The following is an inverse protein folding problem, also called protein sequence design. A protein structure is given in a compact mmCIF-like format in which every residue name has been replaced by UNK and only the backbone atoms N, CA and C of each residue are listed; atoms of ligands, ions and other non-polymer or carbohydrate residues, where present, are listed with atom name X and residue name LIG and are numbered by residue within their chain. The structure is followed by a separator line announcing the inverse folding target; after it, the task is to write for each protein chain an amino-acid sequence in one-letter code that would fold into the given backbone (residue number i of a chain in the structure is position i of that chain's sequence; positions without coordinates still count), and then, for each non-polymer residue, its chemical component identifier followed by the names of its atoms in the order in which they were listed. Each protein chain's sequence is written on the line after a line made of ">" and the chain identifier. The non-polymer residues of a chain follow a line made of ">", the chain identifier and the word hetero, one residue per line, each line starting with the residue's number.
data_IF_347060487876
#
_entry.id   IF_347060487876
#
_cell.length_a   1.000
_cell.length_b   1.000
_cell.length_c   1.000
_cell.angle_alpha   90.00
_cell.angle_beta   90.00
_cell.angle_gamma   90.00
#
_symmetry.space_group_name_H-M   'P 1'
#
loop_
_entity.id
_entity.type
_entity.pdbx_description
1 polymer ?
#
# COMPACT_ATOMS: atom_id res chain seq x y z
N UNK A 1 0.48 38.08 -4.09
CA UNK A 1 1.18 36.79 -3.19
C UNK A 1 -0.13 36.00 -2.62
N UNK A 2 -0.99 35.76 -3.53
CA UNK A 2 -2.26 34.56 -3.07
C UNK A 2 -1.99 33.54 -3.81
N UNK A 3 -1.57 32.96 -3.00
CA UNK A 3 -1.22 31.08 -3.19
C UNK A 3 -2.24 30.58 -3.77
N UNK A 4 -1.27 29.73 -5.00
CA UNK A 4 -1.12 28.20 -5.15
C UNK A 4 -0.93 27.19 -4.36
N UNK A 5 -1.85 27.23 -3.47
CA UNK A 5 -2.03 26.49 -2.63
C UNK A 5 -3.34 25.45 -2.45
N UNK A 6 -4.32 25.52 -3.75
CA UNK A 6 -5.33 24.94 -3.93
C UNK A 6 -5.41 23.98 -5.30
N UNK A 7 -4.31 23.14 -5.03
CA UNK A 7 -4.57 21.54 -5.35
C UNK A 7 -5.02 21.16 -3.51
N UNK A 8 -6.17 21.51 -3.64
CA UNK A 8 -6.82 20.73 -2.44
C UNK A 8 -6.08 19.31 -2.01
N UNK A 9 -5.30 19.47 -1.28
CA UNK A 9 -5.00 18.21 -0.78
C UNK A 9 -5.88 17.18 0.24
N UNK A 10 -6.75 16.79 -0.90
CA UNK A 10 -8.06 16.41 0.16
C UNK A 10 -7.48 14.74 0.56
N UNK A 11 -7.23 14.51 1.87
CA UNK A 11 -6.97 12.92 2.31
C UNK A 11 -7.89 11.66 1.74
N UNK A 12 -9.12 12.25 1.21
CA UNK A 12 -9.77 11.45 0.91
C UNK A 12 -9.85 11.81 -1.05
N UNK A 13 -10.22 10.87 -2.20
CA UNK A 13 -10.34 10.67 -3.18
C UNK A 13 -12.07 11.72 -3.28
N UNK A 14 -11.73 12.76 -4.30
CA UNK A 14 -13.29 13.01 -4.63
C UNK A 14 -13.94 12.09 -5.13
N UNK A 15 -15.31 12.53 -5.23
CA UNK A 15 -16.17 11.44 -5.11
C UNK A 15 -16.65 11.58 -6.76
N UNK A 16 -16.87 10.45 -7.64
CA UNK A 16 -16.29 10.15 -9.09
C UNK A 16 -18.14 10.70 -9.83
N UNK A 17 -19.12 10.49 -8.61
CA UNK A 17 -20.33 10.73 -8.96
C UNK A 17 -20.93 11.99 -8.90
N UNK A 18 -20.27 13.09 -8.04
CA UNK A 18 -20.65 14.48 -7.66
C UNK A 18 -20.16 15.25 -8.46
N UNK A 19 -19.11 14.94 -9.34
CA UNK A 19 -18.70 15.66 -10.64
C UNK A 19 -19.59 15.69 -11.92
N UNK A 20 -19.99 14.92 -12.45
CA UNK A 20 -20.47 14.47 -13.81
C UNK A 20 -21.81 13.93 -13.97
N UNK A 21 -22.01 12.97 -13.44
CA UNK A 21 -23.00 11.55 -13.69
C UNK A 21 -24.71 12.33 -13.01
N UNK A 22 -24.38 12.77 -11.82
CA UNK A 22 -25.91 13.26 -11.79
C UNK A 22 -26.80 12.14 -11.21
N UNK A 23 -26.17 10.78 -11.16
CA UNK A 23 -26.95 9.70 -10.71
C UNK A 23 -26.52 9.45 -9.57
N UNK A 24 -27.38 9.99 -8.32
CA UNK A 24 -27.51 9.33 -6.44
C UNK A 24 -27.26 8.02 -6.44
N UNK A 25 -27.22 7.12 -7.31
CA UNK A 25 -27.00 6.01 -7.00
C UNK A 25 -25.22 5.35 -7.04
N UNK A 26 -24.35 6.04 -7.18
CA UNK A 26 -22.92 5.90 -7.62
C UNK A 26 -22.22 7.02 -6.59
N UNK A 27 -23.12 7.56 -5.85
CA UNK A 27 -22.46 8.46 -4.27
C UNK A 27 -21.04 7.37 -4.08
N UNK A 28 -21.26 6.21 -3.77
CA UNK A 28 -19.98 5.33 -3.46
C UNK A 28 -18.65 5.16 -4.21
N UNK A 29 -18.93 5.42 -5.69
CA UNK A 29 -17.92 5.13 -6.26
C UNK A 29 -16.82 6.10 -6.50
N UNK A 30 -15.89 5.91 -6.14
CA UNK A 30 -14.79 7.41 -5.99
C UNK A 30 -13.59 6.75 -6.86
N UNK A 31 -13.06 7.96 -7.55
CA UNK A 31 -12.07 7.72 -8.38
C UNK A 31 -11.15 6.87 -8.27
N UNK A 32 -10.60 6.47 -6.79
CA UNK A 32 -9.50 5.44 -6.20
C UNK A 32 -10.13 4.36 -6.43
N UNK A 33 -11.02 3.80 -6.24
CA UNK A 33 -12.06 2.72 -6.47
C UNK A 33 -11.88 2.36 -8.06
N UNK A 34 -12.42 3.08 -9.13
CA UNK A 34 -12.30 2.99 -10.34
C UNK A 34 -11.13 3.04 -10.21
N UNK A 35 -9.89 3.32 -10.54
CA UNK A 35 -8.57 3.22 -10.84
C UNK A 35 -7.99 1.91 -10.17
N UNK A 36 -8.13 2.06 -8.72
CA UNK A 36 -8.00 0.12 -8.12
C UNK A 36 -8.89 -0.98 -8.87
N UNK A 37 -10.23 -0.95 -9.13
CA UNK A 37 -10.66 -1.85 -10.08
C UNK A 37 -10.01 -1.74 -11.81
N UNK A 38 -9.31 -1.00 -12.35
CA UNK A 38 -8.49 -0.80 -13.56
C UNK A 38 -6.98 -1.45 -13.55
N UNK A 39 -6.69 -1.23 -12.43
CA UNK A 39 -5.12 -1.62 -12.11
C UNK A 39 -5.41 -3.50 -11.74
N UNK A 40 -6.69 -4.09 -10.99
CA UNK A 40 -7.10 -5.20 -10.28
C UNK A 40 -7.16 -6.06 -12.03
N UNK A 41 -8.08 -5.32 -12.70
CA UNK A 41 -8.14 -6.12 -13.95
C UNK A 41 -6.88 -6.40 -14.47
N UNK A 42 -6.29 -5.32 -14.78
CA UNK A 42 -4.94 -5.24 -15.67
C UNK A 42 -3.88 -6.33 -14.87
N UNK A 43 -3.75 -6.30 -13.78
CA UNK A 43 -3.05 -7.59 -13.41
C UNK A 43 -3.34 -8.55 -13.78
N UNK A 44 -4.81 -8.86 -13.39
CA UNK A 44 -5.13 -10.27 -13.73
C UNK A 44 -5.26 -10.70 -15.05
N UNK A 45 -5.96 -9.86 -15.92
CA UNK A 45 -5.18 -10.08 -17.35
C UNK A 45 -3.48 -10.81 -17.25
N UNK A 46 -2.89 -9.55 -16.75
CA UNK A 46 -1.43 -9.96 -17.57
C UNK A 46 -0.84 -11.29 -16.65
N UNK A 47 -1.72 -11.84 -15.51
CA UNK A 47 -1.50 -13.17 -14.95
C UNK A 47 -2.11 -14.01 -15.82
N UNK A 48 -3.11 -14.22 -16.22
CA UNK A 48 -3.85 -15.00 -16.96
C UNK A 48 -2.79 -15.05 -18.58
N UNK A 49 -2.50 -13.42 -19.39
CA UNK A 49 -2.08 -13.89 -20.28
C UNK A 49 -0.40 -14.48 -19.97
N UNK A 50 0.15 -14.39 -18.93
CA UNK A 50 1.59 -14.87 -18.55
C UNK A 50 1.03 -17.15 -18.49
N UNK A 51 0.32 -16.75 -17.85
CA UNK A 51 0.23 -18.26 -17.23
C UNK A 51 -0.85 -19.37 -18.46
N UNK A 52 -1.16 -18.30 -19.54
CA UNK A 52 -2.24 -18.98 -20.89
C UNK A 52 -1.75 -20.48 -21.29
N UNK A 53 -0.30 -20.18 -21.69
CA UNK A 53 -0.14 -21.61 -22.21
C UNK A 53 1.64 -21.80 -21.34
N UNK A 54 1.45 -22.66 -20.30
CA UNK A 54 2.13 -23.13 -19.14
C UNK A 54 3.16 -23.99 -20.26
N UNK A 55 4.30 -24.00 -20.11
CA UNK A 55 5.60 -24.75 -20.56
C UNK A 55 6.58 -25.41 -19.90
N UNK A 56 7.31 -26.81 -19.59
CA UNK A 56 8.06 -27.12 -18.63
C UNK A 56 9.40 -26.11 -18.28
N UNK A 57 9.54 -25.23 -19.51
CA UNK A 57 10.87 -24.78 -19.92
C UNK A 57 9.95 -23.08 -20.22
N UNK A 58 10.14 -22.53 -19.28
CA UNK A 58 9.50 -20.94 -19.09
C UNK A 58 9.61 -20.34 -19.98
N UNK A 59 9.36 -19.61 -21.10
CA UNK A 59 10.06 -18.52 -21.67
C UNK A 59 9.38 -17.39 -21.88
N UNK A 60 9.49 -16.33 -22.16
CA UNK A 60 9.23 -14.86 -22.31
C UNK A 60 7.80 -13.99 -21.14
N UNK A 61 7.10 -14.12 -21.54
CA UNK A 61 6.26 -13.15 -20.00
C UNK A 61 6.56 -14.54 -19.14
N UNK A 62 5.78 -15.51 -19.43
CA UNK A 62 5.88 -16.78 -17.92
C UNK A 62 7.44 -16.74 -17.53
N UNK A 63 8.49 -16.71 -17.95
CA UNK A 63 9.80 -16.55 -17.15
C UNK A 63 9.74 -15.66 -16.12
N UNK A 64 9.47 -14.24 -16.96
CA UNK A 64 9.49 -13.17 -16.14
C UNK A 64 8.31 -13.08 -15.01
N UNK A 65 7.36 -13.65 -15.37
CA UNK A 65 6.32 -13.41 -14.29
C UNK A 65 6.32 -14.98 -12.82
N UNK A 66 6.98 -15.80 -13.56
CA UNK A 66 7.53 -17.61 -12.54
C UNK A 66 8.45 -16.89 -12.04
N UNK A 67 9.95 -15.94 -12.31
CA UNK A 67 10.85 -15.52 -11.81
C UNK A 67 9.96 -14.41 -10.57
N UNK A 68 9.33 -13.37 -10.72
CA UNK A 68 8.53 -12.50 -9.75
C UNK A 68 8.12 -13.30 -8.71
N UNK A 69 7.27 -14.29 -9.27
CA UNK A 69 6.38 -15.30 -8.34
C UNK A 69 7.28 -15.68 -6.98
N UNK A 70 8.44 -16.67 -7.79
CA UNK A 70 9.44 -17.87 -6.91
C UNK A 70 10.36 -17.05 -6.07
N UNK A 71 10.90 -15.39 -6.59
CA UNK A 71 11.75 -14.73 -5.69
C UNK A 71 10.75 -13.95 -4.92
N UNK A 72 9.87 -13.82 -5.45
CA UNK A 72 8.72 -13.12 -3.60
C UNK A 72 8.34 -14.18 -2.52
N UNK A 73 8.06 -15.56 -3.25
CA UNK A 73 7.90 -16.68 -2.19
C UNK A 73 8.82 -16.88 -1.05
N UNK A 74 10.12 -17.31 -2.11
CA UNK A 74 11.63 -17.37 -1.60
C UNK A 74 11.73 -16.07 -0.23
N UNK A 75 11.64 -15.31 0.15
CA UNK A 75 11.97 -13.99 0.12
C UNK A 75 10.56 -13.96 1.29
N UNK A 76 9.43 -14.23 0.95
CA UNK A 76 8.52 -14.47 2.24
C UNK A 76 8.31 -15.84 3.07
N UNK A 77 9.28 -17.18 2.52
CA UNK A 77 9.53 -18.04 3.27
C UNK A 77 10.51 -18.28 4.23
N UNK A 78 11.49 -17.23 3.69
CA UNK A 78 12.85 -16.74 4.85
C UNK A 78 12.50 -15.85 5.84
N UNK A 79 10.97 -15.56 5.82
CA UNK A 79 11.20 -14.24 7.04
C UNK A 79 9.61 -15.57 8.02
N UNK A 80 8.71 -15.63 7.64
CA UNK A 80 7.78 -16.33 7.58
C UNK A 80 7.22 -18.13 8.19
N UNK A 81 8.20 -18.56 7.58
CA UNK A 81 8.79 -20.44 7.37
C UNK A 81 8.16 -20.90 6.27
N UNK A 82 7.97 -21.97 6.16
CA UNK A 82 7.92 -22.86 5.48
C UNK A 82 6.17 -22.96 5.56
N UNK A 83 5.95 -23.30 6.41
CA UNK A 83 4.26 -23.71 7.12
C UNK A 83 3.45 -22.37 6.93
N UNK A 84 3.80 -21.24 7.50
CA UNK A 84 2.62 -19.95 7.19
C UNK A 84 2.80 -19.55 5.99
N UNK A 85 4.23 -19.67 4.95
CA UNK A 85 4.00 -18.85 3.97
C UNK A 85 3.39 -19.89 3.24
N UNK A 86 2.67 -20.96 2.70
CA UNK A 86 1.73 -21.77 2.11
C UNK A 86 0.32 -21.41 2.81
N UNK A 87 0.23 -20.49 3.56
CA UNK A 87 -1.32 -20.13 4.19
C UNK A 87 -1.17 -18.33 3.43
N UNK A 88 -0.53 -17.91 3.55
CA UNK A 88 -0.49 -16.41 3.72
C UNK A 88 0.03 -15.91 2.24
N UNK A 89 1.19 -16.60 1.49
CA UNK A 89 1.21 -16.13 0.27
C UNK A 89 0.49 -15.53 -0.55
N UNK A 90 -0.34 -16.05 -0.78
CA UNK A 90 -1.39 -15.85 -1.82
C UNK A 90 -2.05 -14.21 -1.02
N UNK A 91 -2.55 -13.78 -0.34
CA UNK A 91 -2.27 -12.44 0.34
C UNK A 91 -1.45 -12.05 0.41
N UNK A 92 0.13 -12.04 1.04
CA UNK A 92 0.90 -10.88 1.09
C UNK A 92 1.50 -11.15 -0.72
N UNK A 93 1.42 -11.71 -1.67
CA UNK A 93 2.10 -11.45 -3.09
C UNK A 93 0.91 -10.44 -3.90
N UNK A 94 -0.23 -10.87 -3.89
CA UNK A 94 -1.27 -9.66 -3.95
C UNK A 94 -1.25 -8.08 -3.84
N UNK A 95 -1.45 -8.34 -2.03
CA UNK A 95 -1.14 -7.24 -1.73
C UNK A 95 0.33 -6.24 -1.91
N UNK A 96 1.63 -7.02 -2.72
CA UNK A 96 2.77 -6.45 -3.09
C UNK A 96 2.42 -6.47 -4.25
N UNK A 97 1.58 -6.85 -5.12
CA UNK A 97 2.08 -6.35 -6.73
C UNK A 97 0.94 -5.21 -6.91
N UNK A 98 -0.13 -5.83 -6.01
CA UNK A 98 -1.28 -4.40 -6.01
C UNK A 98 -0.78 -3.09 -6.14
N UNK A 99 0.06 -2.88 -4.84
CA UNK A 99 0.61 -1.70 -3.84
C UNK A 99 1.56 -1.16 -5.66
N UNK A 100 2.71 -2.28 -5.75
CA UNK A 100 3.79 -1.77 -6.22
C UNK A 100 3.03 -1.48 -7.87
N UNK A 101 2.05 -1.91 -8.42
CA UNK A 101 1.37 -1.83 -10.01
C UNK A 101 0.54 -0.13 -9.92
N UNK A 102 -0.18 -0.08 -8.27
CA UNK A 102 -0.60 0.79 -7.85
C UNK A 102 0.18 1.90 -7.96
N UNK A 103 0.86 2.00 -7.40
CA UNK A 103 2.05 3.02 -7.18
C UNK A 103 3.00 3.42 -8.75
N UNK A 104 3.16 2.87 -9.53
CA UNK A 104 3.59 2.81 -10.93
C UNK A 104 2.67 3.12 -11.85
N UNK A 105 1.38 2.60 -11.53
CA UNK A 105 0.71 3.55 -12.44
C UNK A 105 0.40 5.19 -11.85
N UNK A 106 0.58 5.99 -10.63
CA UNK A 106 0.39 6.74 -10.81
C UNK A 106 1.81 7.82 -11.58
N UNK A 107 2.69 7.17 -11.99
CA UNK A 107 3.69 7.50 -12.87
C UNK A 107 3.47 7.85 -14.44
N UNK A 108 2.91 7.23 -14.61
CA UNK A 108 2.30 6.88 -15.66
C UNK A 108 1.75 8.29 -16.93
N UNK A 109 2.04 8.92 -17.91
CA UNK A 109 2.20 10.57 -18.37
C UNK A 109 0.39 10.36 -18.63
N UNK A 110 0.00 11.71 -18.06
CA UNK A 110 -1.42 11.81 -18.06
C UNK A 110 -2.24 11.01 -16.86
N UNK A 111 -1.95 10.74 -15.83
CA UNK A 111 -2.36 10.44 -14.51
C UNK A 111 -2.40 11.73 -13.85
N UNK A 112 -3.72 12.21 -13.19
CA UNK A 112 -3.89 13.48 -12.54
C UNK A 112 -4.32 14.50 -13.89
N UNK A 113 -3.77 14.08 -15.27
CA UNK A 113 -4.15 15.66 -16.08
C UNK A 113 -5.51 15.14 -16.98
N UNK A 114 -6.39 13.54 -16.33
CA UNK A 114 -7.40 13.67 -17.31
C UNK A 114 -8.59 13.60 -16.50
N UNK A 115 -9.13 14.28 -16.59
CA UNK A 115 -10.53 14.62 -15.66
C UNK A 115 -11.20 15.76 -16.15
N UNK A 116 -12.40 16.98 -14.88
CA UNK A 116 -13.27 17.25 -15.23
C UNK A 116 -12.55 18.70 -14.32
N UNK A 117 -13.70 19.20 -14.70
CA UNK A 117 -13.15 20.74 -14.55
C UNK A 117 -14.11 22.37 -14.37
N UNK A 118 -13.96 23.45 -14.32
CA UNK A 118 -14.86 24.65 -15.05
C UNK A 118 -14.84 24.85 -16.29
N UNK A 119 -13.58 24.46 -16.90
CA UNK A 119 -13.53 24.54 -18.26
C UNK A 119 -13.50 23.40 -19.06
N UNK A 120 -14.20 23.07 -19.70
CA UNK A 120 -14.17 21.79 -20.42
C UNK A 120 -13.55 21.40 -21.36
N UNK A 121 -12.02 20.75 -20.88
CA UNK A 121 -10.92 20.37 -21.58
C UNK A 121 -11.01 19.05 -21.30
N UNK A 122 -11.17 17.58 -21.62
CA UNK A 122 -10.25 16.26 -21.11
C UNK A 122 -8.83 16.24 -20.83
N UNK A 123 -7.90 17.04 -21.63
CA UNK A 123 -6.49 17.23 -21.62
C UNK A 123 -6.26 18.73 -21.18
N UNK A 124 -7.11 19.45 -19.75
CA UNK A 124 -6.34 20.53 -19.38
C UNK A 124 -5.51 20.17 -18.06
N UNK A 125 -4.45 21.20 -18.21
CA UNK A 125 -4.07 21.34 -17.30
C UNK A 125 -4.36 21.83 -15.65
N UNK A 126 -5.64 22.43 -15.24
CA UNK A 126 -6.54 23.00 -14.28
C UNK A 126 -7.65 21.99 -14.38
N UNK A 127 -7.23 20.42 -13.70
CA UNK A 127 -8.24 19.60 -13.57
C UNK A 127 -8.58 20.09 -12.08
N UNK A 128 -9.46 19.92 -12.25
CA UNK A 128 -10.29 20.33 -10.52
C UNK A 128 -10.32 18.69 -10.10
N UNK A 129 -10.87 18.13 -10.58
CA UNK A 129 -11.18 16.92 -10.52
C UNK A 129 -10.55 15.79 -11.09
N UNK A 130 -9.47 15.13 -10.93
CA UNK A 130 -8.95 14.02 -11.67
C UNK A 130 -9.84 12.61 -11.94
N UNK A 131 -10.24 12.02 -13.05
CA UNK A 131 -10.46 10.77 -13.16
C UNK A 131 -9.53 9.74 -13.22
N UNK A 132 -8.07 10.06 -13.34
CA UNK A 132 -7.00 9.10 -12.68
C UNK A 132 -6.52 9.25 -11.83
N UNK A 133 -6.74 9.11 -10.33
CA UNK A 133 -5.72 8.85 -9.32
C UNK A 133 -4.96 8.12 -8.74
N UNK A 134 -3.93 7.71 -8.33
CA UNK A 134 -3.65 6.51 -7.92
C UNK A 134 -4.67 6.21 -6.92
N UNK A 135 -5.34 4.65 -7.02
CA UNK A 135 -5.50 4.30 -5.53
C UNK A 135 -5.01 4.39 -4.20
N UNK A 136 -3.85 4.13 -4.56
CA UNK A 136 -2.77 4.44 -3.28
C UNK A 136 -2.05 5.62 -2.73
N UNK A 137 -3.08 6.62 -3.71
CA UNK A 137 -3.34 7.89 -2.99
C UNK A 137 -4.58 8.66 -1.98
N UNK A 138 -5.27 6.92 -1.92
CA UNK A 138 -6.13 7.80 -1.23
C UNK A 138 -6.47 7.18 0.48
N UNK A 139 -5.90 7.72 1.67
CA UNK A 139 -5.80 6.95 2.84
C UNK A 139 -7.20 6.24 3.10
N UNK A 140 -8.49 6.11 2.34
CA UNK A 140 -9.84 4.91 2.66
C UNK A 140 -8.97 3.39 1.99
N UNK A 141 -8.42 3.90 0.99
CA UNK A 141 -8.22 2.35 0.40
C UNK A 141 -6.54 1.95 1.26
N UNK A 142 -5.71 2.66 1.61
CA UNK A 142 -4.71 2.51 2.17
C UNK A 142 -5.23 1.66 3.24
N UNK A 143 -5.87 2.34 4.31
CA UNK A 143 -6.46 1.96 5.58
C UNK A 143 -7.33 0.57 5.14
N UNK A 144 -8.15 0.58 4.59
CA UNK A 144 -8.78 -0.88 3.74
C UNK A 144 -7.98 -2.12 3.69
N UNK A 145 -7.06 -2.14 3.29
CA UNK A 145 -5.60 -2.87 2.66
C UNK A 145 -5.10 -3.04 4.16
N UNK A 146 -4.72 -2.36 4.57
CA UNK A 146 -3.82 -2.65 6.30
C UNK A 146 -5.24 -3.24 7.32
N UNK A 147 -6.20 -2.97 7.52
CA UNK A 147 -7.47 -3.30 8.56
C UNK A 147 -7.68 -4.80 8.36
N UNK A 148 -7.51 -5.06 6.18
CA UNK A 148 -7.72 -6.42 5.54
C UNK A 148 -6.83 -7.26 5.93
N UNK A 149 -5.38 -7.09 5.66
CA UNK A 149 -4.05 -8.28 6.39
C UNK A 149 -4.44 -8.09 7.91
N UNK A 150 -4.47 -7.37 8.97
CA UNK A 150 -4.50 -7.23 10.18
C UNK A 150 -5.73 -8.11 10.70
N UNK A 151 -7.03 -8.00 9.69
CA UNK A 151 -8.05 -9.05 10.72
C UNK A 151 -7.52 -10.92 9.41
N UNK A 152 -6.91 -10.62 8.68
CA UNK A 152 -6.20 -12.04 8.21
C UNK A 152 -5.21 -12.49 9.01
N UNK A 153 -4.17 -11.82 9.31
CA UNK A 153 -3.38 -12.29 10.42
C UNK A 153 -3.82 -12.09 12.04
N UNK A 154 -4.85 -12.04 12.12
CA UNK A 154 -5.48 -11.90 13.43
C UNK A 154 -6.23 -13.51 13.79
N UNK A 155 -6.82 -14.15 12.07
CA UNK A 155 -7.46 -15.03 12.09
C UNK A 155 -6.25 -16.55 11.93
N UNK A 156 -5.26 -16.25 11.31
CA UNK A 156 -4.24 -16.87 11.04
C UNK A 156 -3.49 -17.51 12.49
N UNK A 157 -3.26 -15.92 13.39
CA UNK A 157 -2.61 -16.29 14.44
C UNK A 157 -3.49 -17.25 15.77
N UNK A 158 -4.93 -17.13 15.80
CA UNK A 158 -6.00 -17.59 16.38
C UNK A 158 -6.20 -19.25 15.50
N UNK A 159 -5.79 -19.30 14.59
CA UNK A 159 -5.95 -20.79 14.03
C UNK A 159 -4.21 -21.57 14.31
N UNK A 160 -3.26 -20.76 14.93
CA UNK A 160 -1.83 -21.47 14.97
C UNK A 160 -1.87 -21.67 16.51
N UNK A 161 -2.05 -20.69 17.17
CA UNK A 161 -1.88 -20.89 18.30
C UNK A 161 -3.09 -20.76 19.89
N UNK A 162 -4.16 -20.30 18.69
CA UNK A 162 -5.76 -20.49 19.57
C UNK A 162 -5.71 -18.99 20.51
N UNK A 163 -7.00 -19.17 21.18
CA UNK A 163 -7.95 -17.83 21.72
C UNK A 163 -7.31 -18.07 23.44
N UNK A 164 -6.46 -19.28 24.10
CA UNK A 164 -5.97 -19.08 25.41
C UNK A 164 -4.20 -18.93 24.61
N UNK A 165 -3.53 -19.45 24.18
CA UNK A 165 -2.00 -19.23 23.37
C UNK A 165 -1.88 -17.77 23.18
N UNK A 166 -3.42 -17.45 22.49
CA UNK A 166 -2.80 -15.81 22.35
C UNK A 166 -2.87 -15.04 23.50
N UNK A 167 -4.08 -15.02 24.57
CA UNK A 167 -4.29 -14.15 25.99
C UNK A 167 -3.22 -14.56 26.60
N UNK A 168 -2.79 -16.36 26.83
CA UNK A 168 -1.18 -15.88 27.59
C UNK A 168 -0.46 -15.48 27.40
N UNK A 169 -0.11 -15.51 25.84
CA UNK A 169 1.16 -14.61 24.49
C UNK A 169 1.32 -13.01 25.48
N UNK A 170 -0.34 -12.37 25.26
CA UNK A 170 -0.19 -11.10 25.90
C UNK A 170 -0.13 -10.56 27.27
N UNK A 171 -0.89 -11.65 27.90
CA UNK A 171 -1.18 -10.96 29.14
C UNK A 171 -0.55 -11.94 30.22
N UNK A 172 0.00 -13.19 29.71
CA UNK A 172 0.63 -14.31 30.49
C UNK A 172 1.75 -13.59 31.54
N UNK A 173 2.50 -14.48 32.02
CA UNK A 173 3.59 -14.32 32.88
C UNK A 173 4.65 -15.18 32.43
N UNK A 174 5.46 -14.27 31.50
CA UNK A 174 6.40 -14.60 30.56
C UNK A 174 8.15 -14.90 31.66
N UNK A 175 8.94 -15.92 31.24
CA UNK A 175 9.41 -16.40 32.13
C UNK A 175 9.32 -17.41 33.40
N UNK A 176 8.31 -18.48 33.09
CA UNK A 176 8.58 -19.53 34.11
C UNK A 176 8.72 -18.68 35.83
N UNK A 177 8.54 -17.81 36.17
CA UNK A 177 8.62 -17.02 37.42
C UNK A 177 7.06 -17.25 38.12
N UNK A 178 7.03 -18.89 39.20
CA UNK A 178 6.93 -19.63 40.28
C UNK A 178 6.51 -18.80 41.92
N UNK A 179 5.32 -18.49 42.40
CA UNK A 179 5.64 -18.55 43.50
C UNK A 179 5.21 -16.85 44.12
N UNK A 180 5.33 -16.23 45.14
CA UNK A 180 5.15 -14.52 45.48
C UNK A 180 5.65 -13.91 44.36
N UNK A 181 7.02 -13.81 43.56
CA UNK A 181 7.21 -13.35 43.10
C UNK A 181 6.44 -12.68 41.59
N UNK A 182 5.96 -14.23 40.57
CA UNK A 182 5.22 -14.58 40.19
C UNK A 182 4.05 -13.42 40.55
N UNK A 183 2.86 -13.70 41.27
CA UNK A 183 1.90 -13.21 42.16
C UNK A 183 2.04 -11.31 41.52
N UNK A 184 3.43 -10.67 42.08
CA UNK A 184 4.20 -9.49 42.36
C UNK A 184 4.11 -8.89 40.79
N UNK A 185 4.58 -9.77 40.00
CA UNK A 185 4.35 -9.28 38.62
C UNK A 185 3.72 -9.62 37.88
N UNK A 186 2.27 -9.67 38.20
CA UNK A 186 1.19 -9.92 37.40
C UNK A 186 0.87 -8.31 37.21
N UNK A 187 0.34 -7.46 37.63
CA UNK A 187 -0.09 -6.23 37.33
C UNK A 187 1.10 -5.43 36.66
N UNK A 188 2.13 -5.68 36.21
CA UNK A 188 3.45 -5.68 35.52
C UNK A 188 3.11 -5.90 34.36
N UNK A 189 3.02 -7.19 34.16
CA UNK A 189 2.34 -8.11 32.56
C UNK A 189 1.18 -8.07 32.06
N UNK A 190 0.52 -7.28 32.96
CA UNK A 190 -0.76 -6.65 32.31
C UNK A 190 -0.77 -5.73 31.97
N UNK A 191 -0.15 -4.43 32.37
CA UNK A 191 0.10 -3.25 31.29
C UNK A 191 0.96 -3.79 30.51
N UNK A 192 2.14 -4.22 30.45
CA UNK A 192 2.58 -4.65 29.36
C UNK A 192 1.61 -4.95 27.94
N UNK A 193 1.09 -6.22 28.94
CA UNK A 193 -0.28 -6.92 27.66
C UNK A 193 -0.75 -5.41 27.09
N UNK A 194 -1.32 -4.64 27.64
CA UNK A 194 -2.26 -3.60 27.22
C UNK A 194 -1.51 -2.70 26.25
N UNK A 195 -0.21 -2.54 26.68
CA UNK A 195 0.76 -1.43 25.79
C UNK A 195 0.85 -2.45 24.11
N UNK A 196 0.90 -4.01 24.32
CA UNK A 196 0.37 -5.13 23.06
C UNK A 196 -0.51 -4.86 22.49
N UNK A 197 -1.78 -4.59 23.15
CA UNK A 197 -2.91 -4.41 22.64
C UNK A 197 -3.02 -3.30 21.67
N UNK A 198 -2.13 -2.04 22.17
CA UNK A 198 -2.30 -0.78 21.74
C UNK A 198 -1.48 -0.83 20.52
N UNK A 199 -0.43 -1.37 20.68
CA UNK A 199 0.56 -1.52 19.78
C UNK A 199 0.14 -2.11 18.51
N UNK A 200 -0.46 -3.36 18.51
CA UNK A 200 -1.58 -4.19 17.35
C UNK A 200 -2.20 -3.41 16.74
N UNK A 201 -3.24 -2.12 17.87
CA UNK A 201 -4.18 -1.58 16.87
C UNK A 201 -3.58 -0.42 15.86
N UNK A 202 -2.15 0.24 16.41
CA UNK A 202 -1.78 0.88 15.81
C UNK A 202 -0.92 0.65 14.48
N UNK A 203 -0.76 -0.94 14.39
CA UNK A 203 -0.14 -1.47 13.30
C UNK A 203 -0.74 -0.81 11.79
N UNK A 204 -2.09 -0.97 11.60
CA UNK A 204 -2.77 -0.73 10.47
C UNK A 204 -2.71 0.48 10.01
N UNK A 205 -2.41 1.51 11.37
CA UNK A 205 -2.88 3.29 11.13
C UNK A 205 -1.14 3.23 10.35
N UNK A 206 -0.43 2.64 10.84
CA UNK A 206 1.43 3.67 10.39
C UNK A 206 1.52 2.41 9.60
N UNK A 207 0.81 1.36 8.67
CA UNK A 207 0.73 0.69 7.63
C UNK A 207 0.07 1.74 6.36
N UNK A 208 -0.93 1.92 6.71
CA UNK A 208 -1.47 2.81 5.84
C UNK A 208 -1.29 4.25 5.81
N UNK A 209 -0.72 5.43 6.36
CA UNK A 209 -0.26 6.49 6.61
C UNK A 209 1.01 6.37 5.79
N UNK A 210 1.87 5.42 5.92
CA UNK A 210 3.41 5.25 5.77
C UNK A 210 2.92 5.42 3.59
N UNK A 211 2.46 4.08 3.48
CA UNK A 211 1.71 4.14 2.03
C UNK A 211 1.38 5.40 1.66
N UNK A 212 0.01 5.87 2.28
CA UNK A 212 -0.32 6.85 1.79
C UNK A 212 0.42 8.55 1.73
N UNK A 213 1.14 8.16 2.78
CA UNK A 213 2.03 9.13 2.98
C UNK A 213 3.19 9.82 1.81
N UNK A 214 3.98 7.97 1.45
CA UNK A 214 4.25 8.42 0.19
C UNK A 214 4.39 8.66 -0.73
N UNK A 215 3.01 8.10 -1.72
CA UNK A 215 2.14 8.33 -2.69
C UNK A 215 1.54 9.42 -2.91
N UNK A 216 1.60 10.41 -1.75
CA UNK A 216 0.73 12.26 -1.32
C UNK A 216 1.96 12.61 -1.19
N UNK A 217 3.23 12.69 -0.93
CA UNK A 217 4.32 13.38 -1.10
C UNK A 217 4.85 13.52 -2.54
N UNK A 218 4.99 12.12 -2.57
CA UNK A 218 5.51 12.18 -4.51
C UNK A 218 4.72 12.79 -5.48
N UNK A 219 3.63 12.57 -5.45
CA UNK A 219 2.65 13.71 -6.41
C UNK A 219 2.51 14.57 -6.24
N UNK A 220 3.02 15.73 -4.97
CA UNK A 220 2.90 16.19 -4.97
C UNK A 220 4.49 17.44 -5.10
N UNK A 221 5.37 16.66 -4.95
CA UNK A 221 6.66 16.75 -5.44
C UNK A 221 6.98 16.54 -6.93
N UNK A 222 6.41 15.68 -7.38
CA UNK A 222 6.44 15.54 -9.32
C UNK A 222 5.68 16.73 -9.63
N UNK A 223 4.39 17.81 -8.73
CA UNK A 223 3.54 18.59 -9.02
C UNK A 223 4.51 19.75 -9.53
N UNK A 224 4.69 20.00 -8.05
CA UNK A 224 6.11 21.21 -8.25
C UNK A 224 7.12 21.56 -8.82
N UNK A 225 7.40 20.27 -9.24
CA UNK A 225 8.72 20.06 -9.95
C UNK A 225 8.69 20.28 -11.84
N UNK A 226 7.31 20.09 -11.98
CA UNK A 226 6.55 20.60 -13.41
C UNK A 226 6.35 21.88 -13.39
N UNK A 227 5.89 22.74 -12.53
CA UNK A 227 5.34 23.84 -12.64
C UNK A 227 6.35 25.37 -12.30
N UNK A 228 7.58 24.54 -11.89
CA UNK A 228 8.88 25.43 -11.46
C UNK A 228 9.98 26.35 -11.77
N UNK A 229 9.27 26.15 -13.04
CA UNK A 229 9.87 26.68 -14.31
C UNK A 229 9.19 27.81 -14.29
N UNK A 230 7.64 27.55 -14.49
CA UNK A 230 6.82 29.02 -14.25
C UNK A 230 6.35 29.65 -12.82
N UNK A 231 6.56 29.01 -11.93
CA UNK A 231 6.86 29.80 -10.48
C UNK A 231 7.88 31.03 -10.47
N UNK A 232 9.17 30.50 -10.99
CA UNK A 232 10.69 31.19 -11.29
C UNK A 232 10.61 32.26 -12.00
N UNK A 233 8.87 32.42 -13.17
CA UNK A 233 9.34 33.17 -13.70
C UNK A 233 10.02 33.42 -15.06
N UNK A 234 10.88 32.16 -15.31
CA UNK A 234 11.37 32.07 -16.61
C UNK A 234 10.83 32.43 -17.65
N UNK A 235 11.26 32.77 -18.50
CA UNK A 235 10.66 33.03 -20.21
C UNK A 235 9.42 31.77 -20.51
N UNK A 236 8.84 31.52 -21.09
CA UNK A 236 8.25 30.25 -21.97
C UNK A 236 8.94 29.06 -22.33
N UNK A 237 9.57 29.50 -23.42
CA UNK A 237 10.30 28.44 -23.62
C UNK A 237 11.59 27.31 -22.67
N UNK A 238 11.86 28.51 -21.78
CA UNK A 238 13.10 28.18 -20.55
C UNK A 238 11.68 27.12 -19.75
N UNK A 239 11.02 27.52 -19.33
CA UNK A 239 9.39 27.12 -18.10
C UNK A 239 9.19 25.74 -18.80
N UNK A 240 8.28 25.49 -20.30
CA UNK A 240 8.73 24.42 -20.78
C UNK A 240 9.59 23.51 -21.02
N UNK A 241 10.83 23.75 -21.16
CA UNK A 241 11.98 23.03 -21.02
C UNK A 241 12.17 22.08 -19.83
N UNK A 242 12.56 23.04 -18.67
CA UNK A 242 12.46 22.87 -17.23
C UNK A 242 11.58 21.99 -16.66
N UNK A 243 10.22 21.93 -17.08
CA UNK A 243 8.86 21.09 -16.91
C UNK A 243 9.14 19.75 -17.56
N UNK A 244 10.25 19.52 -18.42
CA UNK A 244 10.12 18.09 -19.04
C UNK A 244 11.71 17.62 -18.24
N UNK A 245 12.68 18.65 -18.04
CA UNK A 245 13.92 18.19 -17.51
C UNK A 245 13.93 18.05 -15.86
N UNK A 246 13.12 19.14 -15.57
CA UNK A 246 13.27 18.81 -14.03
C UNK A 246 12.69 17.90 -13.30
N UNK A 247 11.99 17.19 -13.60
CA UNK A 247 10.99 16.00 -13.02
C UNK A 247 11.65 15.12 -13.96
N UNK A 248 12.45 14.48 -14.61
CA UNK A 248 13.06 13.36 -15.23
C UNK A 248 13.51 12.66 -13.50
N UNK A 249 14.89 13.33 -12.85
CA UNK A 249 15.51 12.93 -12.05
C UNK A 249 14.58 12.25 -10.78
N UNK A 250 13.48 13.11 -10.50
CA UNK A 250 12.27 12.57 -9.29
C UNK A 250 11.26 11.46 -9.91
N UNK A 251 11.00 11.18 -11.30
CA UNK A 251 10.07 10.47 -11.72
C UNK A 251 11.04 8.78 -11.79
N UNK A 252 12.14 9.01 -11.76
CA UNK A 252 13.12 7.62 -11.21
C UNK A 252 13.35 7.60 -9.71
N UNK A 253 13.11 8.19 -8.66
CA UNK A 253 13.10 8.45 -7.19
C UNK A 253 11.99 7.94 -7.13
N UNK A 254 10.90 8.42 -7.61
CA UNK A 254 9.47 7.51 -6.86
C UNK A 254 9.20 6.07 -7.78
N UNK A 255 9.72 6.02 -8.99
CA UNK A 255 9.76 4.36 -9.23
C UNK A 255 10.71 3.60 -8.02
N UNK A 256 11.65 4.32 -7.88
CA UNK A 256 12.09 3.35 -6.95
C UNK A 256 11.47 3.26 -5.23
N UNK A 257 10.95 4.51 -5.25
CA UNK A 257 10.19 4.72 -3.88
C UNK A 257 8.94 3.90 -3.83
N UNK A 258 8.08 3.61 -4.94
CA UNK A 258 6.88 3.29 -5.15
C UNK A 258 7.55 1.31 -4.92
N UNK A 259 8.16 1.15 -5.86
CA UNK A 259 9.01 -0.55 -5.64
C UNK A 259 9.09 -0.76 -3.52
N UNK A 260 9.89 0.05 -3.29
CA UNK A 260 10.50 -0.12 -1.56
C UNK A 260 9.34 -0.07 -1.15
N UNK A 261 8.44 0.72 -1.13
CA UNK A 261 6.77 1.16 -0.48
C UNK A 261 6.20 -0.32 -0.61
N UNK A 262 6.18 -1.04 -1.73
CA UNK A 262 5.48 -2.16 -1.94
C UNK A 262 5.98 -3.64 -0.91
N UNK A 263 7.62 -3.48 -1.09
CA UNK A 263 8.52 -4.21 -0.46
C UNK A 263 8.36 -4.01 0.81
N UNK A 264 8.21 -3.30 1.56
CA UNK A 264 8.51 -2.63 3.07
C UNK A 264 7.02 -3.08 3.74
N UNK A 265 5.63 -2.75 2.98
CA UNK A 265 4.26 -2.97 3.40
C UNK A 265 4.15 -4.35 3.62
N UNK A 266 4.69 -5.41 2.47
CA UNK A 266 4.57 -6.46 2.53
C UNK A 266 5.79 -7.08 3.13
N UNK A 267 7.17 -6.88 3.66
CA UNK A 267 7.78 -7.37 4.60
C UNK A 267 7.33 -7.21 5.61
N UNK A 268 6.93 -6.11 6.20
CA UNK A 268 6.27 -5.85 7.54
C UNK A 268 4.72 -6.64 8.26
N UNK A 269 4.21 -6.78 7.25
CA UNK A 269 3.05 -7.71 7.47
C UNK A 269 3.65 -9.10 7.53
N UNK A 270 4.66 -9.51 6.94
CA UNK A 270 5.41 -10.93 6.99
C UNK A 270 6.05 -10.91 8.57
N UNK A 271 6.63 -9.95 8.62
CA UNK A 271 7.20 -9.81 10.39
C UNK A 271 6.31 -10.12 11.36
N UNK A 272 5.28 -9.24 11.17
CA UNK A 272 4.19 -9.46 11.98
C UNK A 272 3.75 -10.59 12.07
N UNK A 273 3.59 -11.06 10.96
CA UNK A 273 3.23 -12.84 11.25
C UNK A 273 3.83 -13.80 11.76
N UNK A 274 5.17 -13.15 11.75
CA UNK A 274 6.16 -14.16 12.25
C UNK A 274 6.33 -13.94 13.48
N UNK A 275 6.24 -13.28 13.95
CA UNK A 275 6.10 -12.36 15.59
C UNK A 275 5.07 -13.18 16.44
N UNK A 276 4.39 -13.46 15.53
CA UNK A 276 2.76 -13.67 16.33
C UNK A 276 2.40 -15.34 15.84
N UNK A 277 3.43 -16.18 15.64
CA UNK A 277 3.11 -17.80 15.21
C UNK A 277 4.59 -18.20 15.54
N UNK A 278 5.70 -17.73 15.82
CA UNK A 278 7.02 -17.83 16.50
C UNK A 278 7.43 -18.80 17.91
N UNK A 279 5.86 -19.03 18.43
CA UNK A 279 6.07 -19.44 20.31
C UNK A 279 5.94 -20.55 20.06
N UNK A 280 6.32 -21.84 19.33
CA UNK A 280 6.31 -23.23 19.43
C UNK A 280 7.26 -23.78 19.20
N UNK A 281 8.43 -23.14 18.95
CA UNK A 281 9.76 -23.92 19.05
C UNK A 281 10.44 -23.58 20.09
N UNK A 282 10.31 -22.92 20.85
CA UNK A 282 11.26 -23.40 22.00
C UNK A 282 10.70 -23.96 23.32
N UNK A 283 9.92 -24.63 23.14
CA UNK A 283 9.43 -25.70 24.16
C UNK A 283 9.56 -27.00 24.09
N UNK A 284 9.90 -27.58 22.68
CA UNK A 284 10.20 -29.14 22.91
C UNK A 284 11.78 -28.99 23.09
#
# INVERSE_FOLDING_TARGET
>A
MTFILAATLTLNAPEFSQAHLGIGYLEWLTNSIFVAAVVSLGVLLLARGATRQMSLVPSGSQNLFEALVEGLYDMLEGIVGKHMVQKSFALLATLFIFILVSNWFALLPGVGSIGWGEKTSFFNTDVEVPLLRPSTADLNMTLAMAVFFMFMWLVWTLQEVGIKGFLEHMFGVKGGVKGLIGFLLVPIFFFVGLIEVISILFRPVSLSLRLFGNVFAGENLLTTMITIGKQLGFPEWVAALASITVPIPFYFLELLIGLLQALVFTLLCAVYLQLSTAHDEEDH
#
